data_IF_114584423209
#
_entry.id   IF_114584423209
#
_cell.length_a   1.000
_cell.length_b   1.000
_cell.length_c   1.000
_cell.angle_alpha   90.00
_cell.angle_beta   90.00
_cell.angle_gamma   90.00
#
_symmetry.space_group_name_H-M   'P 1'
#
loop_
_entity.id
_entity.type
_entity.pdbx_description
1 polymer ?
#
# COMPACT_ATOMS: atom_id res chain seq x y z
N UNK A 1 -14.86 5.52 -21.34
CA UNK A 1 -15.08 5.80 -22.86
C UNK A 1 -16.27 5.07 -23.62
N UNK A 2 -16.90 3.71 -23.02
CA UNK A 2 -18.04 2.83 -22.76
C UNK A 2 -19.54 3.95 -23.37
N UNK A 3 -19.58 5.36 -22.66
CA UNK A 3 -20.61 6.29 -22.68
C UNK A 3 -20.33 7.27 -24.15
N UNK A 4 -19.14 7.26 -24.79
CA UNK A 4 -19.02 8.04 -26.00
C UNK A 4 -19.22 7.27 -27.33
N UNK A 5 -20.17 7.49 -28.03
CA UNK A 5 -20.23 6.97 -29.61
C UNK A 5 -19.02 7.47 -30.12
N UNK A 6 -17.88 5.86 -30.12
CA UNK A 6 -16.88 5.53 -30.70
C UNK A 6 -17.37 5.11 -31.84
N UNK A 7 -16.43 5.36 -33.01
CA UNK A 7 -16.70 4.95 -34.60
C UNK A 7 -15.83 3.72 -34.08
N UNK A 8 -15.96 2.31 -35.24
CA UNK A 8 -15.35 0.95 -35.12
C UNK A 8 -14.11 1.40 -34.95
N UNK A 9 -13.63 2.18 -35.92
CA UNK A 9 -12.00 2.52 -35.98
C UNK A 9 -11.19 2.75 -35.24
N UNK A 10 -12.29 3.75 -34.15
CA UNK A 10 -11.65 4.12 -32.62
C UNK A 10 -11.73 3.44 -31.91
N UNK A 11 -12.70 2.54 -31.73
CA UNK A 11 -12.63 1.07 -30.88
C UNK A 11 -12.06 -0.26 -31.44
N UNK A 12 -11.39 -0.25 -32.36
CA UNK A 12 -10.01 -1.19 -32.46
C UNK A 12 -8.69 -0.31 -31.99
N UNK A 13 -9.02 0.43 -32.59
CA UNK A 13 -7.53 1.48 -31.88
C UNK A 13 -7.76 1.44 -30.39
N UNK A 14 -8.18 1.89 -29.73
CA UNK A 14 -8.77 2.05 -28.29
C UNK A 14 -8.42 0.66 -27.61
N UNK A 15 -8.92 -0.52 -28.23
CA UNK A 15 -8.31 -1.65 -27.59
C UNK A 15 -7.20 -2.18 -27.93
N UNK A 16 -6.14 -1.85 -29.00
CA UNK A 16 -5.18 -2.35 -28.89
C UNK A 16 -4.07 -1.30 -28.08
N UNK A 17 -4.70 -0.03 -28.06
CA UNK A 17 -3.65 0.90 -27.19
C UNK A 17 -4.17 0.26 -25.59
N UNK A 18 -5.38 -0.19 -25.12
CA UNK A 18 -5.10 -0.87 -23.64
C UNK A 18 -4.64 -1.94 -23.60
N UNK A 19 -4.78 -2.72 -24.27
CA UNK A 19 -3.61 -3.89 -24.64
C UNK A 19 -2.36 -3.84 -24.41
N UNK A 20 -1.29 -2.78 -25.25
CA UNK A 20 -0.12 -2.69 -25.04
C UNK A 20 -0.13 -2.01 -23.69
N UNK A 21 -0.61 -1.16 -22.94
CA UNK A 21 -0.31 -0.56 -21.72
C UNK A 21 -0.56 -1.36 -20.68
N UNK A 22 -1.91 -2.46 -20.87
CA UNK A 22 -2.11 -2.98 -19.30
C UNK A 22 -0.90 -4.25 -19.50
N UNK A 23 -0.24 -4.76 -20.91
CA UNK A 23 1.00 -5.64 -20.20
C UNK A 23 1.68 -5.04 -19.83
N UNK A 24 2.40 -3.45 -20.42
CA UNK A 24 3.01 -2.72 -19.25
C UNK A 24 3.04 -2.59 -17.50
N UNK A 25 1.62 -2.26 -17.62
CA UNK A 25 1.24 -2.14 -16.20
C UNK A 25 1.33 -3.55 -15.34
N UNK A 26 0.51 -4.54 -15.91
CA UNK A 26 1.03 -6.15 -15.62
C UNK A 26 2.45 -5.92 -14.77
N UNK A 27 3.09 -5.96 -15.89
CA UNK A 27 4.93 -6.47 -15.28
C UNK A 27 5.58 -5.21 -14.32
N UNK A 28 4.49 -3.79 -14.60
CA UNK A 28 5.61 -2.68 -13.38
C UNK A 28 4.69 -3.29 -12.00
N UNK A 29 3.17 -3.71 -11.83
CA UNK A 29 2.79 -4.10 -10.84
C UNK A 29 3.12 -5.26 -10.00
N UNK A 30 3.30 -6.31 -10.71
CA UNK A 30 4.17 -7.70 -10.46
C UNK A 30 5.57 -7.22 -9.81
N UNK A 31 6.49 -6.26 -10.42
CA UNK A 31 7.80 -5.86 -9.91
C UNK A 31 7.46 -4.99 -8.54
N UNK A 32 6.20 -4.43 -8.98
CA UNK A 32 6.12 -3.54 -7.10
C UNK A 32 5.54 -4.24 -6.00
N UNK A 33 5.11 -5.21 -6.56
CA UNK A 33 4.95 -6.20 -5.51
C UNK A 33 6.26 -7.17 -5.12
N UNK A 34 6.65 -7.31 -6.22
CA UNK A 34 8.01 -8.30 -5.30
C UNK A 34 8.85 -7.71 -4.64
N UNK A 35 8.74 -6.53 -4.88
CA UNK A 35 9.63 -5.27 -4.13
C UNK A 35 9.26 -4.74 -2.80
N UNK A 36 7.38 -4.56 -2.86
CA UNK A 36 6.77 -4.50 -1.63
C UNK A 36 7.18 -6.22 -0.62
N UNK A 37 7.27 -7.07 -0.96
CA UNK A 37 7.31 -8.32 -0.49
C UNK A 37 8.39 -8.70 0.13
N UNK A 38 9.29 -7.91 -0.46
CA UNK A 38 11.11 -8.17 -0.11
C UNK A 38 11.57 -7.04 0.94
N UNK A 39 10.50 -5.74 0.84
CA UNK A 39 10.42 -5.15 2.01
C UNK A 39 10.11 -6.04 3.27
N UNK A 40 8.94 -6.44 3.07
CA UNK A 40 8.17 -6.68 4.64
C UNK A 40 9.66 -8.26 5.21
N UNK A 41 9.98 -8.94 3.99
CA UNK A 41 10.50 -9.76 4.26
C UNK A 41 11.93 -9.72 4.58
N UNK A 42 12.82 -7.82 4.84
CA UNK A 42 13.82 -7.35 5.13
C UNK A 42 13.84 -7.19 6.17
N UNK A 43 12.38 -6.80 6.59
CA UNK A 43 11.99 -6.12 8.06
C UNK A 43 11.74 -7.14 9.35
N UNK A 44 11.16 -8.59 8.64
CA UNK A 44 10.65 -9.85 9.49
C UNK A 44 12.49 -10.26 9.67
N UNK A 45 12.93 -10.18 9.14
CA UNK A 45 14.85 -10.55 9.01
C UNK A 45 15.61 -9.61 9.74
N UNK A 46 15.19 -8.22 10.13
CA UNK A 46 15.82 -7.48 10.93
C UNK A 46 14.94 -7.85 12.56
N UNK A 47 14.34 -7.56 12.34
CA UNK A 47 13.23 -8.23 13.52
C UNK A 47 13.53 -9.20 13.83
N UNK A 48 14.09 -10.78 13.42
CA UNK A 48 14.62 -11.97 13.82
C UNK A 48 15.98 -11.51 14.72
N UNK A 49 17.31 -11.06 13.47
CA UNK A 49 18.50 -11.07 13.86
C UNK A 49 18.11 -10.16 15.07
N UNK A 50 17.34 -8.58 15.60
CA UNK A 50 17.97 -8.26 16.98
C UNK A 50 17.04 -9.37 18.25
N UNK A 51 16.09 -10.08 17.76
CA UNK A 51 15.52 -11.24 18.57
C UNK A 51 16.92 -11.70 19.35
N UNK A 52 17.68 -12.78 17.83
CA UNK A 52 18.87 -13.49 18.25
C UNK A 52 19.92 -12.80 19.21
N UNK A 53 19.80 -11.99 19.31
CA UNK A 53 21.08 -10.91 20.22
C UNK A 53 20.42 -10.91 21.63
N UNK A 54 18.98 -10.92 21.93
CA UNK A 54 17.98 -11.09 23.31
C UNK A 54 18.10 -12.39 23.82
N UNK A 55 18.29 -12.18 25.40
CA UNK A 55 18.90 -13.70 26.13
C UNK A 55 17.05 -14.37 26.03
N UNK A 56 16.92 -15.49 26.30
CA UNK A 56 15.87 -15.92 26.08
C UNK A 56 14.16 -15.23 27.04
N UNK A 57 14.90 -14.98 28.28
CA UNK A 57 13.73 -13.93 29.24
C UNK A 57 13.36 -13.02 28.64
N UNK A 58 14.13 -12.59 27.83
CA UNK A 58 14.11 -11.13 27.20
C UNK A 58 13.22 -11.42 26.05
N UNK A 59 13.61 -12.58 24.80
CA UNK A 59 12.39 -12.86 23.83
C UNK A 59 11.61 -13.38 24.58
N UNK A 60 11.38 -14.08 25.62
CA UNK A 60 9.85 -14.51 25.85
C UNK A 60 8.73 -13.17 26.23
N UNK A 61 9.48 -11.94 26.66
CA UNK A 61 9.10 -10.87 27.18
C UNK A 61 8.49 -10.23 25.59
N UNK A 62 9.31 -10.27 24.80
CA UNK A 62 8.95 -9.61 23.19
C UNK A 62 8.14 -10.93 22.68
N UNK A 63 7.72 -12.07 22.93
CA UNK A 63 6.61 -13.06 22.54
C UNK A 63 5.52 -12.11 22.78
N UNK A 64 5.78 -12.20 24.29
CA UNK A 64 4.69 -11.94 25.02
C UNK A 64 3.84 -10.64 25.01
N UNK A 65 4.54 -9.29 24.64
CA UNK A 65 4.25 -7.91 24.19
C UNK A 65 3.79 -8.12 22.66
N UNK A 66 3.92 -9.23 21.90
CA UNK A 66 3.44 -8.96 20.66
C UNK A 66 2.29 -9.52 20.31
N UNK A 67 1.90 -10.96 21.50
CA UNK A 67 0.61 -11.62 21.71
C UNK A 67 -0.09 -10.86 22.01
N UNK A 68 0.20 -9.93 23.02
CA UNK A 68 -0.44 -8.89 24.02
C UNK A 68 -1.40 -7.49 22.63
N UNK A 69 -0.02 -6.90 21.98
CA UNK A 69 -0.38 -6.45 20.60
C UNK A 69 -1.46 -7.00 19.95
N UNK A 70 -1.42 -7.92 19.21
CA UNK A 70 -1.88 -9.09 18.18
C UNK A 70 -3.54 -9.00 18.77
N UNK A 71 -3.32 -9.26 19.86
CA UNK A 71 -4.96 -9.38 20.27
C UNK A 71 -5.86 -8.33 20.49
N UNK A 72 -4.77 -6.94 21.24
CA UNK A 72 -5.51 -5.85 20.76
C UNK A 72 -6.40 -5.40 19.64
N UNK A 73 -4.95 -5.36 18.26
CA UNK A 73 -5.80 -5.02 17.28
C UNK A 73 -6.75 -6.34 16.63
N UNK A 74 -6.68 -6.80 16.72
CA UNK A 74 -7.82 -8.15 16.59
C UNK A 74 -9.57 -7.53 17.30
N UNK A 75 -8.92 -7.23 18.29
CA UNK A 75 -10.08 -6.61 19.41
C UNK A 75 -10.47 -5.31 18.88
N UNK A 76 -9.64 -4.44 18.46
CA UNK A 76 -9.85 -2.78 17.21
C UNK A 76 -11.07 -3.18 16.29
N UNK A 77 -10.10 -4.22 15.15
CA UNK A 77 -10.73 -4.93 14.02
C UNK A 77 -12.39 -5.21 14.22
N UNK A 78 -12.67 -6.01 15.60
CA UNK A 78 -14.34 -6.56 15.42
C UNK A 78 -14.84 -5.19 16.20
N UNK A 79 -14.56 -3.90 16.22
CA UNK A 79 -15.70 -3.14 16.89
C UNK A 79 -15.83 -2.30 15.22
N UNK A 80 -15.33 -2.38 14.43
CA UNK A 80 -15.47 -1.56 13.40
C UNK A 80 -16.93 -1.85 12.59
N UNK A 81 -17.54 -2.64 13.11
CA UNK A 81 -19.39 -3.03 12.48
C UNK A 81 -19.91 -2.73 12.94
N UNK A 82 -20.45 -1.19 13.73
CA UNK A 82 -21.05 -0.05 14.24
C UNK A 82 -21.01 0.82 13.71
N UNK A 83 -21.77 1.92 12.91
CA UNK A 83 -21.66 3.36 12.98
C UNK A 83 -22.70 4.00 13.54
N UNK A 84 -22.56 4.01 14.89
CA UNK A 84 -22.75 5.30 15.80
C UNK A 84 -22.39 4.92 17.37
N UNK A 85 -21.47 6.10 17.54
CA UNK A 85 -21.33 6.59 18.79
C UNK A 85 -20.41 7.92 18.78
N UNK A 86 -21.06 8.67 18.98
CA UNK A 86 -19.94 10.40 19.12
C UNK A 86 -18.56 9.76 20.20
N UNK A 87 -17.87 10.08 19.74
CA UNK A 87 -16.38 9.43 20.26
C UNK A 87 -15.27 10.45 20.45
N UNK A 88 -15.61 11.07 21.91
CA UNK A 88 -14.23 11.97 22.60
C UNK A 88 -12.66 11.04 21.70
N UNK A 89 -11.61 11.37 21.08
CA UNK A 89 -10.98 11.31 20.32
C UNK A 89 -10.28 9.95 21.38
N UNK A 90 -9.89 8.68 20.86
CA UNK A 90 -9.69 7.56 21.45
C UNK A 90 -8.03 7.79 21.26
N UNK A 91 -7.80 8.19 22.99
CA UNK A 91 -6.22 7.78 23.44
C UNK A 91 -6.12 6.61 22.77
N UNK A 92 -5.04 6.50 21.65
CA UNK A 92 -4.89 4.98 20.51
C UNK A 92 -3.98 4.22 21.82
N UNK A 93 -5.79 2.54 22.16
CA UNK A 93 -4.78 1.97 23.10
C UNK A 93 -3.79 1.22 22.57
N UNK A 94 -3.16 1.36 21.21
CA UNK A 94 -2.09 0.77 21.02
C UNK A 94 -0.85 1.68 21.81
N UNK A 95 -0.74 2.72 21.82
CA UNK A 95 0.41 3.64 22.59
C UNK A 95 0.03 3.12 23.87
N UNK A 96 -0.98 3.08 24.81
CA UNK A 96 -0.94 2.44 26.14
C UNK A 96 -0.71 0.91 26.37
N UNK A 97 -0.73 0.15 25.15
CA UNK A 97 0.10 -1.32 25.32
C UNK A 97 1.52 -1.25 24.98
N UNK A 98 2.00 -0.38 23.85
CA UNK A 98 3.09 0.27 23.72
C UNK A 98 4.15 0.72 24.79
N UNK A 99 3.37 1.66 26.18
CA UNK A 99 3.84 1.99 27.07
C UNK A 99 4.28 1.06 28.46
N UNK A 100 4.34 -0.22 27.74
CA UNK A 100 4.43 -1.87 29.15
C UNK A 100 5.53 -2.23 29.08
N UNK A 101 6.71 -1.33 29.61
CA UNK A 101 7.97 -2.35 30.07
C UNK A 101 8.83 -2.78 28.78
N UNK A 102 9.59 -1.18 28.80
CA UNK A 102 11.01 -1.36 27.88
C UNK A 102 11.40 -2.67 28.24
N UNK A 103 12.14 -3.32 27.19
CA UNK A 103 13.11 -4.34 28.01
C UNK A 103 14.77 -3.55 27.63
N UNK A 104 15.42 -4.02 29.22
CA UNK A 104 16.80 -3.38 29.59
C UNK A 104 17.36 -3.92 28.60
N UNK A 105 18.17 -3.59 27.54
CA UNK A 105 19.34 -4.23 26.88
C UNK A 105 20.17 -3.64 27.42
N UNK A 106 21.37 -4.31 27.51
CA UNK A 106 22.84 -4.60 28.12
C UNK A 106 23.87 -3.45 26.76
N UNK A 107 24.80 -2.36 27.46
CA UNK A 107 25.50 -1.82 26.64
C UNK A 107 25.68 -2.66 24.92
N UNK A 108 26.48 -3.88 25.16
CA UNK A 108 26.26 -4.52 24.26
C UNK A 108 25.66 -5.12 23.31
N UNK A 109 24.22 -5.31 23.65
CA UNK A 109 23.18 -5.83 23.08
C UNK A 109 22.40 -4.72 22.26
N UNK A 110 22.79 -2.98 23.09
CA UNK A 110 22.55 -2.14 22.18
C UNK A 110 23.14 -1.91 20.82
N UNK A 111 24.89 -1.81 21.49
CA UNK A 111 25.38 -2.14 20.36
C UNK A 111 25.21 -2.57 19.26
N UNK A 112 25.40 -3.88 19.31
CA UNK A 112 24.75 -5.39 18.36
C UNK A 112 23.63 -4.90 17.81
N UNK A 113 22.19 -4.17 17.91
CA UNK A 113 21.19 -3.99 17.86
C UNK A 113 21.67 -2.80 16.68
N UNK A 114 22.12 -1.51 16.86
CA UNK A 114 22.46 -0.86 16.03
C UNK A 114 23.18 -0.86 14.76
N UNK A 115 24.25 -1.88 15.13
CA UNK A 115 24.93 -2.67 14.11
C UNK A 115 24.02 -3.51 12.78
N UNK A 116 23.22 -4.18 13.54
CA UNK A 116 22.27 -4.76 12.64
C UNK A 116 21.71 -4.12 11.99
N UNK A 117 20.94 -2.88 12.80
CA UNK A 117 19.94 -1.94 12.20
C UNK A 117 20.68 -1.48 10.78
N UNK A 118 21.79 -0.56 11.48
CA UNK A 118 22.55 -0.08 10.27
C UNK A 118 22.49 -0.72 8.97
N UNK A 119 23.12 -2.05 9.19
CA UNK A 119 23.03 -3.15 7.78
C UNK A 119 21.75 -3.31 7.24
N UNK A 120 20.64 -3.50 7.56
CA UNK A 120 19.44 -3.39 6.86
C UNK A 120 18.65 -2.42 6.85
N UNK A 121 19.26 -1.30 7.09
CA UNK A 121 18.43 0.38 6.54
C UNK A 121 18.99 0.88 5.32
N UNK A 122 20.15 0.13 5.02
CA UNK A 122 20.60 0.86 3.49
C UNK A 122 19.85 -0.32 2.38
N UNK A 123 19.40 -1.57 3.05
CA UNK A 123 18.65 -1.89 1.67
C UNK A 123 17.12 -1.59 1.84
N UNK A 124 16.49 -1.21 3.18
CA UNK A 124 15.59 -1.43 3.13
C UNK A 124 15.09 0.23 2.78
N UNK A 125 15.89 1.32 2.15
CA UNK A 125 15.80 2.53 2.26
C UNK A 125 16.31 1.89 0.33
N UNK A 126 17.18 1.68 0.07
CA UNK A 126 16.54 0.99 -1.78
C UNK A 126 15.95 0.66 -1.69
N UNK A 127 14.95 -0.38 -1.33
CA UNK A 127 14.00 -0.71 -1.60
C UNK A 127 12.72 0.06 -1.50
N UNK A 128 12.11 1.03 -0.76
CA UNK A 128 12.03 1.89 -0.62
C UNK A 128 11.62 3.25 -1.91
N UNK A 129 13.18 3.31 -2.45
CA UNK A 129 13.65 4.18 -3.56
C UNK A 129 12.95 3.39 -4.61
N UNK A 130 13.06 1.85 -4.46
CA UNK A 130 12.16 1.65 -5.79
C UNK A 130 10.78 1.26 -6.01
N UNK A 131 10.62 0.88 -4.77
CA UNK A 131 8.98 1.04 -4.54
C UNK A 131 8.36 2.37 -5.50
N UNK A 132 9.17 3.34 -4.82
CA UNK A 132 8.86 4.97 -5.47
C UNK A 132 8.64 5.17 -6.59
N UNK A 133 10.10 4.87 -7.28
CA UNK A 133 9.95 4.53 -8.92
C UNK A 133 9.20 3.86 -9.49
N UNK A 134 9.15 2.82 -9.44
CA UNK A 134 7.80 2.15 -9.78
C UNK A 134 6.14 2.47 -9.64
N UNK A 135 6.06 3.13 -8.28
CA UNK A 135 4.87 3.59 -8.38
C UNK A 135 4.99 4.69 -9.04
N UNK A 136 5.64 5.54 -9.44
CA UNK A 136 5.91 6.61 -10.27
C UNK A 136 5.58 6.32 -11.95
N UNK A 137 5.78 5.11 -11.71
CA UNK A 137 5.89 4.59 -13.37
C UNK A 137 4.93 3.97 -13.42
N UNK A 138 4.00 3.24 -12.40
CA UNK A 138 2.83 2.90 -13.07
C UNK A 138 1.58 4.10 -12.86
N UNK A 139 1.82 5.51 -12.00
CA UNK A 139 1.11 6.20 -12.43
C UNK A 139 1.32 7.44 -13.70
N UNK A 140 2.66 6.88 -14.04
CA UNK A 140 3.06 7.30 -15.45
C UNK A 140 2.65 6.98 -16.76
N UNK A 141 1.92 5.38 -16.71
CA UNK A 141 1.85 4.73 -17.77
C UNK A 141 0.54 5.04 -18.02
N UNK A 142 -0.07 4.95 -16.41
CA UNK A 142 -1.67 5.16 -16.63
C UNK A 142 -2.24 6.43 -17.49
N UNK A 143 -1.35 7.07 -17.15
CA UNK A 143 -1.35 8.98 -17.60
C UNK A 143 -1.25 8.74 -19.00
N UNK A 144 -0.16 8.01 -19.68
CA UNK A 144 0.40 8.09 -20.69
C UNK A 144 -0.94 7.23 -21.94
N UNK A 145 -1.61 6.31 -20.81
CA UNK A 145 -2.31 5.14 -21.67
C UNK A 145 -3.70 6.31 -21.78
N UNK A 146 -3.88 6.78 -20.79
CA UNK A 146 -5.22 8.08 -20.95
C UNK A 146 -4.98 9.06 -22.33
N UNK A 147 -3.61 10.04 -22.39
CA UNK A 147 -3.13 10.63 -23.56
C UNK A 147 -3.53 9.90 -24.39
N UNK A 148 -2.85 8.50 -24.77
CA UNK A 148 -2.85 7.60 -25.73
C UNK A 148 -4.87 7.60 -26.54
N UNK A 149 -5.18 7.31 -25.39
CA UNK A 149 -6.60 7.01 -25.67
C UNK A 149 -7.33 8.70 -26.39
N UNK A 150 -7.14 9.52 -25.54
CA UNK A 150 -7.64 11.11 -25.52
C UNK A 150 -7.31 11.27 -27.23
N UNK A 151 -5.93 10.97 -27.73
CA UNK A 151 -5.72 11.33 -29.48
C UNK A 151 -6.81 10.43 -29.81
N UNK A 152 -7.48 9.76 -29.88
CA UNK A 152 -8.26 9.21 -30.85
C UNK A 152 -10.02 9.57 -30.86
N UNK A 153 -10.02 10.38 -29.73
CA UNK A 153 -11.49 11.23 -29.62
C UNK A 153 -11.75 12.75 -30.64
N UNK A 154 -12.18 12.98 -31.21
CA UNK A 154 -12.96 14.19 -31.61
C UNK A 154 -13.01 15.66 -30.63
N UNK A 155 -12.24 16.65 -31.14
CA UNK A 155 -12.96 17.81 -29.78
C UNK A 155 -14.73 17.50 -29.15
N UNK A 156 -15.15 17.17 -29.65
CA UNK A 156 -16.53 17.37 -29.15
C UNK A 156 -16.58 15.64 -28.09
N UNK A 157 -15.81 14.89 -28.76
CA UNK A 157 -16.16 13.67 -27.53
C UNK A 157 -14.97 13.72 -26.46
N UNK A 158 -14.14 14.98 -26.71
CA UNK A 158 -13.41 15.39 -25.55
C UNK A 158 -14.00 16.28 -24.64
N UNK A 159 -14.82 17.11 -25.25
CA UNK A 159 -15.50 18.08 -23.85
C UNK A 159 -16.75 17.04 -23.80
N UNK A 160 -17.20 16.35 -24.10
CA UNK A 160 -18.52 15.46 -23.20
C UNK A 160 -17.61 14.46 -22.26
N UNK A 161 -16.14 14.30 -22.48
CA UNK A 161 -16.17 13.25 -21.51
C UNK A 161 -15.53 14.28 -20.32
N UNK A 162 -15.07 15.67 -20.34
CA UNK A 162 -15.05 16.33 -19.72
C UNK A 162 -15.91 16.88 -18.74
N UNK A 163 -17.10 16.83 -19.33
CA UNK A 163 -18.22 17.73 -18.44
C UNK A 163 -18.75 16.21 -17.94
N UNK A 164 -18.37 15.45 -18.31
CA UNK A 164 -18.70 13.92 -17.79
C UNK A 164 -18.24 13.66 -16.40
N UNK A 165 -17.15 14.20 -16.76
CA UNK A 165 -15.78 14.42 -15.23
C UNK A 165 -16.32 15.32 -14.15
N UNK A 166 -16.22 16.24 -14.46
CA UNK A 166 -16.90 17.28 -13.61
C UNK A 166 -18.52 17.17 -13.35
N UNK A 167 -19.34 16.65 -13.83
CA UNK A 167 -20.51 15.88 -13.58
C UNK A 167 -20.43 14.54 -12.34
N UNK A 168 -19.37 13.61 -12.44
CA UNK A 168 -19.17 12.63 -11.97
C UNK A 168 -18.29 13.19 -10.51
N UNK A 169 -19.61 13.39 -9.34
CA UNK A 169 -19.44 13.37 -8.23
C UNK A 169 -18.45 12.21 -7.16
N UNK A 170 -17.22 12.45 -6.43
CA UNK A 170 -16.41 11.48 -6.13
C UNK A 170 -17.21 10.97 -4.63
N UNK A 171 -17.65 9.99 -5.36
CA UNK A 171 -18.55 9.41 -4.53
C UNK A 171 -19.27 8.67 -4.71
N UNK A 172 -20.10 8.22 -6.42
CA UNK A 172 -20.96 7.26 -6.97
C UNK A 172 -20.38 5.62 -5.70
N UNK A 173 -21.04 5.06 -5.49
CA UNK A 173 -20.65 3.94 -4.51
C UNK A 173 -21.28 2.80 -5.55
N UNK A 174 -20.50 2.05 -5.89
CA UNK A 174 -20.85 0.22 -6.12
C UNK A 174 -21.79 0.13 -5.84
N UNK A 175 -23.39 0.19 -6.25
CA UNK A 175 -24.38 -0.63 -5.89
C UNK A 175 -24.24 -1.68 -6.76
N UNK A 176 -23.35 -2.53 -6.28
CA UNK A 176 -24.14 -4.21 -7.04
C UNK A 176 -25.39 -4.61 -6.79
N UNK A 177 -25.96 -4.59 -8.36
CA UNK A 177 -27.33 -5.16 -8.11
C UNK A 177 -27.20 -6.63 -8.95
N UNK A 178 -27.01 -7.18 -7.98
CA UNK A 178 -27.16 -8.62 -8.37
C UNK A 178 -28.44 -8.91 -8.33
N UNK A 179 -28.83 -9.93 -9.27
CA UNK A 179 -30.06 -10.47 -9.43
C UNK A 179 -30.53 -11.54 -8.53
#
# INVERSE_FOLDING_TARGET
>A
LEKLKLTQPQQAQAKEIVRKFDTSLDTVWKQFGEKYLETVRTEVALLAAIEDNLTEPQRAQVREQRRKVAHAEKALEGTNTKPNRAATKPVDASEQVLAGVGISLTDEQEAAADKIHHQYMSHLRSLNRDIQGLHTRLVSLEADKLVELEKLLTKEQLAQLREGRLNMTPGSKLTSTTK
#
